data_IF_317994931294
#
_entry.id   IF_317994931294
#
_cell.length_a   1.000
_cell.length_b   1.000
_cell.length_c   1.000
_cell.angle_alpha   90.00
_cell.angle_beta   90.00
_cell.angle_gamma   90.00
#
_symmetry.space_group_name_H-M   'P 1'
#
loop_
_entity.id
_entity.type
_entity.pdbx_description
1 polymer ?
#
# COMPACT_ATOMS: atom_id res chain seq x y z
N UNK A 1 4.12 13.01 6.22
CA UNK A 1 3.33 11.64 5.92
C UNK A 1 3.07 11.47 4.64
N UNK A 2 4.04 10.20 3.90
CA UNK A 2 4.29 9.56 2.69
C UNK A 2 3.39 8.63 2.29
N UNK A 3 3.64 7.95 1.04
CA UNK A 3 3.59 6.81 0.57
C UNK A 3 4.53 6.72 0.14
N UNK A 4 5.06 4.99 0.57
CA UNK A 4 6.28 4.35 -0.03
C UNK A 4 6.11 3.07 -0.64
N UNK A 5 6.13 3.27 -2.53
CA UNK A 5 6.61 1.85 -2.96
C UNK A 5 7.80 1.10 -3.08
N UNK A 6 7.61 0.13 -2.40
CA UNK A 6 8.74 -0.85 -2.84
C UNK A 6 8.83 -2.30 -3.36
N UNK A 7 9.89 -3.13 -4.34
CA UNK A 7 9.70 -4.10 -4.37
C UNK A 7 10.06 -4.76 -2.71
N UNK A 8 9.53 -5.73 -2.41
CA UNK A 8 9.46 -6.78 -1.49
C UNK A 8 10.48 -8.01 -1.88
N UNK A 9 11.63 -8.07 -1.34
CA UNK A 9 12.67 -8.75 -1.82
C UNK A 9 13.03 -9.83 -0.83
N UNK A 10 12.45 -9.75 0.13
CA UNK A 10 12.77 -10.45 1.25
C UNK A 10 11.76 -11.05 1.48
N UNK A 11 11.63 -12.49 2.19
CA UNK A 11 10.25 -14.01 2.22
C UNK A 11 10.31 -14.82 1.22
N UNK A 12 8.97 -15.65 0.80
CA UNK A 12 8.72 -16.72 -0.23
C UNK A 12 7.86 -16.00 -1.23
N UNK A 13 8.10 -16.78 -2.47
CA UNK A 13 6.63 -16.50 -3.36
C UNK A 13 5.41 -16.27 -3.05
N UNK A 14 5.10 -17.04 -1.78
CA UNK A 14 3.94 -17.51 -1.34
C UNK A 14 3.62 -16.08 -0.74
N UNK A 15 4.52 -15.58 -0.05
CA UNK A 15 4.59 -14.11 0.81
C UNK A 15 4.66 -12.77 0.07
N UNK A 16 4.55 -13.15 -1.06
CA UNK A 16 5.06 -11.90 -2.15
C UNK A 16 6.15 -11.25 -2.40
N UNK A 17 7.27 -12.43 -2.50
CA UNK A 17 8.82 -11.99 -2.90
C UNK A 17 8.95 -11.62 -4.59
N UNK A 18 9.52 -10.79 -4.68
CA UNK A 18 9.25 -10.18 -6.39
C UNK A 18 7.86 -8.82 -6.66
N UNK A 19 7.09 -9.38 -5.56
CA UNK A 19 6.18 -7.89 -6.23
C UNK A 19 6.31 -6.68 -5.62
N UNK A 20 5.29 -5.76 -5.81
CA UNK A 20 5.34 -4.60 -5.72
C UNK A 20 4.38 -4.21 -4.72
N UNK A 21 4.48 -3.36 -3.48
CA UNK A 21 4.09 -3.00 -1.80
C UNK A 21 3.85 -1.41 -1.81
N UNK A 22 2.99 -1.15 -1.36
CA UNK A 22 3.19 0.72 -0.75
C UNK A 22 2.75 0.15 0.05
N UNK A 23 3.34 1.11 1.62
CA UNK A 23 3.30 1.24 2.95
C UNK A 23 2.92 3.02 3.27
N UNK A 24 2.02 3.76 3.84
CA UNK A 24 1.64 4.73 4.61
C UNK A 24 2.71 5.20 5.96
N UNK A 25 3.41 6.21 5.35
CA UNK A 25 4.53 6.97 6.85
C UNK A 25 4.35 7.64 7.32
N UNK A 26 3.93 8.21 8.42
CA UNK A 26 3.71 9.10 9.15
C UNK A 26 4.96 10.11 9.25
N UNK A 27 4.84 11.39 9.54
CA UNK A 27 5.58 12.53 9.56
C UNK A 27 7.13 11.99 10.61
N UNK A 28 7.05 11.10 11.81
CA UNK A 28 7.58 10.21 12.52
C UNK A 28 8.68 8.75 11.64
N UNK A 29 8.46 8.76 10.29
CA UNK A 29 8.67 7.99 9.64
C UNK A 29 8.16 6.10 9.71
N UNK A 30 7.10 5.87 11.15
CA UNK A 30 6.55 4.76 11.34
C UNK A 30 5.71 4.78 10.29
N UNK A 31 5.33 3.35 10.15
CA UNK A 31 4.36 2.56 9.21
C UNK A 31 2.75 2.56 9.93
N UNK A 32 1.79 3.47 8.90
CA UNK A 32 0.69 3.62 9.47
C UNK A 32 -0.66 3.03 8.92
N UNK A 33 0.21 2.46 8.01
CA UNK A 33 -0.91 1.46 6.81
C UNK A 33 -0.27 0.72 6.05
N UNK A 34 -0.45 -0.53 5.23
CA UNK A 34 0.22 -1.01 4.41
C UNK A 34 -1.21 -2.08 3.04
N UNK A 35 -0.51 -2.06 2.24
CA UNK A 35 -1.47 -2.78 1.25
C UNK A 35 -0.95 -4.27 0.90
N UNK A 36 -1.51 -4.69 -0.06
CA UNK A 36 -1.71 -5.64 -0.46
C UNK A 36 -0.07 -5.88 -1.54
N UNK A 37 0.16 -6.78 -1.97
CA UNK A 37 1.36 -7.59 -3.12
C UNK A 37 0.46 -7.42 -4.59
N UNK A 38 1.53 -6.53 -5.36
CA UNK A 38 1.00 -6.09 -6.58
C UNK A 38 2.06 -7.13 -7.33
N UNK A 39 1.57 -8.07 -8.65
CA UNK A 39 2.31 -8.05 -9.69
C UNK A 39 3.57 -7.18 -10.59
N UNK A 40 2.72 -5.85 -10.95
CA UNK A 40 3.34 -4.72 -11.51
C UNK A 40 2.98 -3.27 -10.56
N UNK A 41 3.68 -2.49 -10.68
CA UNK A 41 4.36 -1.43 -10.44
C UNK A 41 3.03 -0.50 -9.91
N UNK A 42 2.65 -0.64 -11.25
CA UNK A 42 1.45 -0.08 -11.92
C UNK A 42 -0.16 0.18 -11.24
N UNK A 43 -0.41 -1.18 -11.01
CA UNK A 43 -1.33 -1.54 -10.14
C UNK A 43 -0.89 -1.04 -8.62
N UNK A 44 -0.14 -1.15 -8.02
CA UNK A 44 0.16 -0.52 -7.06
C UNK A 44 -0.21 1.03 -7.13
N UNK A 45 0.25 1.80 -8.32
CA UNK A 45 0.20 3.08 -8.03
C UNK A 45 -0.97 3.31 -8.18
N UNK A 46 -1.98 2.54 -9.18
CA UNK A 46 -3.10 2.92 -8.82
C UNK A 46 -4.06 2.88 -7.66
N UNK A 47 -3.95 1.85 -7.19
CA UNK A 47 -4.13 1.80 -5.58
C UNK A 47 -4.23 2.93 -4.66
N UNK A 48 -2.98 3.19 -4.33
CA UNK A 48 -2.35 4.17 -4.35
C UNK A 48 -3.79 5.84 -4.26
N UNK A 49 -3.60 5.62 -5.49
CA UNK A 49 -4.29 7.09 -6.35
C UNK A 49 -5.97 7.24 -5.64
N UNK A 50 -6.13 5.52 -5.51
CA UNK A 50 -7.69 5.32 -5.35
C UNK A 50 -8.16 5.71 -3.78
N UNK A 51 -7.18 5.85 -2.87
CA UNK A 51 -6.74 5.81 -1.43
C UNK A 51 -6.78 7.60 -1.22
N UNK A 52 -5.87 8.07 -2.38
CA UNK A 52 -5.82 9.66 -2.04
C UNK A 52 -7.52 10.70 -2.76
N UNK A 53 -8.38 9.56 -3.13
CA UNK A 53 -9.27 10.02 -3.79
C UNK A 53 -10.35 9.74 -2.94
N UNK A 54 -10.14 9.27 -1.43
CA UNK A 54 -11.22 9.07 -1.12
C UNK A 54 -11.13 10.52 -0.22
N UNK A 55 -12.28 10.48 0.42
CA UNK A 55 -12.79 11.85 1.04
C UNK A 55 -13.54 10.89 2.32
N UNK A 56 -13.46 12.24 3.63
CA UNK A 56 -14.03 12.02 4.56
C UNK A 56 -15.85 11.34 4.80
N UNK A 57 -16.73 11.66 3.80
CA UNK A 57 -17.48 11.56 2.99
C UNK A 57 -17.57 9.94 2.63
N UNK A 58 -16.76 9.06 2.78
CA UNK A 58 -16.55 7.79 2.27
C UNK A 58 -17.05 6.79 3.55
N UNK A 59 -18.30 6.20 3.59
CA UNK A 59 -18.91 5.57 4.68
C UNK A 59 -17.96 4.37 4.97
N UNK A 60 -17.79 3.76 6.24
CA UNK A 60 -17.28 3.07 7.02
C UNK A 60 -18.26 2.08 6.93
N UNK A 61 -18.06 0.74 6.73
CA UNK A 61 -19.10 -0.78 6.92
C UNK A 61 -18.08 -1.59 8.01
N UNK A 62 -18.67 -1.85 8.83
CA UNK A 62 -18.38 -3.08 10.37
C UNK A 62 -19.59 -4.41 9.78
N UNK A 63 -18.43 -5.58 9.61
CA UNK A 63 -19.23 -6.69 9.02
C UNK A 63 -19.00 -8.03 9.70
#
# INVERSE_FOLDING_TARGET
>A
MYFEIYRQIRGTLLTGKGQWRWRLKAGNHETIASGESYVNKGDCMHAINLIKGTCEQTPIKEI
#
